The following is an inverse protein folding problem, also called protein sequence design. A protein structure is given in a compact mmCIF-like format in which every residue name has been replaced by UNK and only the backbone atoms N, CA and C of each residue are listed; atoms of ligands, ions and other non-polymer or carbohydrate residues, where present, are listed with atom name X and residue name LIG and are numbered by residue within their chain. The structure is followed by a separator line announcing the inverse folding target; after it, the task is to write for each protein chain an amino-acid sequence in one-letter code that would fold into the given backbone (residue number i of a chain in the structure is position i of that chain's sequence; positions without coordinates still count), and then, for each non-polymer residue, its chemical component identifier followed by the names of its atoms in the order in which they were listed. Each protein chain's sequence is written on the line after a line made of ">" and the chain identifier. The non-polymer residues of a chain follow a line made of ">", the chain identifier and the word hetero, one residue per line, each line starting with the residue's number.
data_IF_517531124699
#
_entry.id   IF_517531124699
#
_cell.length_a   1.000
_cell.length_b   1.000
_cell.length_c   1.000
_cell.angle_alpha   90.00
_cell.angle_beta   90.00
_cell.angle_gamma   90.00
#
_symmetry.space_group_name_H-M   'P 1'
#
loop_
_entity.id
_entity.type
_entity.pdbx_description
1 polymer ?
#
# COMPACT_ATOMS: atom_id res chain seq x y z
N UNK A 1 -38.91 -6.29 -12.49
CA UNK A 1 -37.62 -5.87 -13.57
C UNK A 1 -37.11 -6.65 -14.37
N UNK A 2 -37.62 -6.49 -15.65
CA UNK A 2 -37.60 -7.54 -16.58
C UNK A 2 -35.98 -7.44 -17.82
N UNK A 3 -35.48 -6.47 -17.13
CA UNK A 3 -33.93 -5.80 -17.70
C UNK A 3 -33.37 -6.85 -17.27
N UNK A 4 -32.52 -7.43 -18.66
CA UNK A 4 -31.82 -8.96 -18.52
C UNK A 4 -30.56 -8.10 -18.33
N UNK A 5 -30.02 -7.04 -18.75
CA UNK A 5 -28.73 -6.50 -18.54
C UNK A 5 -28.39 -6.54 -16.87
N UNK A 6 -29.81 -6.03 -16.20
CA UNK A 6 -29.36 -5.70 -14.61
C UNK A 6 -29.29 -7.46 -13.93
N UNK A 7 -29.72 -8.48 -14.93
CA UNK A 7 -29.74 -9.89 -14.16
C UNK A 7 -28.21 -10.26 -14.36
N UNK A 8 -27.65 -10.17 -15.55
CA UNK A 8 -26.64 -10.20 -15.86
C UNK A 8 -25.09 -9.53 -15.01
N UNK A 9 -25.37 -8.27 -14.09
CA UNK A 9 -24.30 -7.64 -13.58
C UNK A 9 -24.30 -8.20 -12.25
N UNK A 10 -22.67 -9.34 -12.80
CA UNK A 10 -22.12 -10.10 -11.62
C UNK A 10 -22.00 -9.00 -10.30
N UNK A 11 -22.30 -9.07 -9.29
CA UNK A 11 -22.21 -8.14 -8.04
C UNK A 11 -21.10 -9.02 -7.51
N UNK A 12 -19.70 -8.44 -7.39
CA UNK A 12 -18.52 -9.06 -6.99
C UNK A 12 -18.96 -8.71 -5.24
N UNK A 13 -20.02 -9.29 -4.67
CA UNK A 13 -19.91 -9.46 -3.22
C UNK A 13 -18.86 -10.35 -2.63
N UNK A 14 -18.01 -9.23 -1.42
CA UNK A 14 -16.68 -10.11 -0.50
C UNK A 14 -17.27 -11.37 -0.06
N UNK A 15 -16.31 -12.69 -0.57
CA UNK A 15 -16.97 -13.75 0.30
C UNK A 15 -16.88 -13.72 1.99
N UNK A 16 -16.50 -13.40 2.66
CA UNK A 16 -17.25 -12.96 4.21
C UNK A 16 -18.92 -11.81 3.77
N UNK A 17 -19.14 -11.37 3.11
CA UNK A 17 -20.30 -11.13 3.00
C UNK A 17 -21.69 -12.01 3.07
N UNK A 18 -20.97 -13.05 2.10
CA UNK A 18 -22.05 -14.02 1.63
C UNK A 18 -21.91 -15.72 2.51
N UNK A 19 -20.38 -15.83 3.06
CA UNK A 19 -20.01 -16.59 4.03
C UNK A 19 -20.99 -17.34 4.68
N UNK A 20 -21.66 -16.83 5.67
CA UNK A 20 -22.86 -16.42 6.14
C UNK A 20 -23.74 -17.11 5.94
N UNK A 21 -23.88 -17.18 4.70
CA UNK A 21 -25.37 -18.01 3.56
C UNK A 21 -25.17 -18.90 3.53
N UNK A 22 -23.69 -19.37 3.46
CA UNK A 22 -23.62 -20.80 3.35
C UNK A 22 -24.42 -21.98 4.02
N UNK A 23 -24.88 -23.10 3.37
CA UNK A 23 -25.52 -23.66 4.21
C UNK A 23 -24.47 -24.61 4.69
N UNK A 24 -24.48 -25.23 5.99
CA UNK A 24 -23.38 -25.45 6.97
C UNK A 24 -23.04 -27.51 6.27
N UNK A 25 -23.57 -27.89 5.57
CA UNK A 25 -22.88 -28.92 4.82
C UNK A 25 -22.49 -28.31 3.48
N UNK A 26 -22.39 -27.48 2.81
CA UNK A 26 -21.37 -26.73 1.98
C UNK A 26 -20.02 -26.46 2.44
N UNK A 27 -20.13 -26.03 3.67
CA UNK A 27 -19.13 -25.02 4.32
C UNK A 27 -17.15 -26.06 4.05
N UNK A 28 -17.61 -26.80 4.44
CA UNK A 28 -16.18 -28.12 4.25
C UNK A 28 -15.81 -27.98 2.68
N UNK A 29 -16.82 -28.08 1.98
CA UNK A 29 -16.50 -28.32 0.52
C UNK A 29 -15.60 -26.62 -0.03
N UNK A 30 -16.57 -25.57 0.47
CA UNK A 30 -16.06 -24.09 -0.10
C UNK A 30 -14.94 -24.07 0.57
N UNK A 31 -14.06 -24.55 2.42
CA UNK A 31 -12.88 -24.31 3.00
C UNK A 31 -11.92 -24.74 1.97
N UNK A 32 -12.11 -25.76 1.86
CA UNK A 32 -11.29 -27.35 0.74
C UNK A 32 -11.02 -26.36 -0.62
N UNK A 33 -12.13 -25.81 -0.93
CA UNK A 33 -11.81 -25.19 -2.43
C UNK A 33 -10.99 -23.75 -2.71
N UNK A 34 -11.27 -23.19 -1.55
CA UNK A 34 -10.20 -21.36 -0.90
C UNK A 34 -9.04 -22.51 -1.02
N UNK A 35 -8.67 -23.52 0.54
CA UNK A 35 -7.29 -24.03 0.17
C UNK A 35 -6.93 -24.40 -1.50
N UNK A 36 -7.54 -25.09 -1.98
CA UNK A 36 -6.48 -25.60 -3.24
C UNK A 36 -6.62 -24.36 -4.25
N UNK A 37 -7.04 -23.03 -4.10
CA UNK A 37 -7.52 -21.94 -4.91
C UNK A 37 -5.99 -21.24 -4.12
N UNK A 38 -5.77 -20.97 -2.84
CA UNK A 38 -4.84 -20.43 -2.22
C UNK A 38 -3.19 -21.47 -2.73
N UNK A 39 -3.20 -22.81 -2.56
CA UNK A 39 -2.54 -23.49 -2.80
C UNK A 39 -1.93 -23.38 -4.32
N UNK A 40 -3.11 -23.30 -5.65
CA UNK A 40 -2.98 -23.02 -6.72
C UNK A 40 -2.17 -21.60 -7.18
N UNK A 41 -2.33 -20.68 -6.36
CA UNK A 41 -1.94 -18.94 -7.07
C UNK A 41 -0.62 -18.89 -6.89
N UNK A 42 0.21 -18.94 -7.56
CA UNK A 42 1.37 -18.42 -8.15
C UNK A 42 1.95 -17.28 -7.08
N UNK A 43 3.19 -17.75 -6.19
CA UNK A 43 3.89 -16.64 -5.11
C UNK A 43 4.47 -15.27 -6.36
N UNK A 44 3.68 -14.26 -5.53
CA UNK A 44 4.63 -13.06 -6.27
C UNK A 44 5.64 -12.53 -5.69
N UNK A 45 6.98 -12.83 -6.38
CA UNK A 45 7.93 -12.18 -5.51
C UNK A 45 8.31 -10.87 -6.02
N UNK A 46 8.50 -9.80 -4.86
CA UNK A 46 8.81 -8.68 -5.42
C UNK A 46 10.20 -8.00 -4.32
N UNK A 47 11.17 -7.79 -5.06
CA UNK A 47 12.17 -7.11 -5.19
C UNK A 47 12.21 -5.86 -4.43
N UNK A 48 12.14 -4.63 -3.23
CA UNK A 48 12.77 -3.64 -2.69
C UNK A 48 13.77 -3.73 -1.85
N UNK A 49 14.23 -2.33 -2.72
CA UNK A 49 15.49 -1.45 -1.96
C UNK A 49 15.10 -0.79 -0.65
N UNK A 50 15.91 -1.07 0.14
CA UNK A 50 16.04 -0.41 1.07
C UNK A 50 16.89 0.17 1.64
N UNK A 51 17.03 1.16 2.99
CA UNK A 51 18.28 2.07 2.91
C UNK A 51 18.96 0.72 4.26
N UNK A 52 20.08 1.10 4.44
CA UNK A 52 21.51 -0.02 5.29
C UNK A 52 20.72 0.55 6.65
N UNK A 53 20.16 1.26 7.52
CA UNK A 53 19.66 1.14 8.88
C UNK A 53 18.51 0.79 8.59
N UNK A 54 17.55 0.36 7.82
CA UNK A 54 16.48 -0.36 8.16
C UNK A 54 16.31 -1.63 7.72
N UNK A 55 17.66 -1.79 7.12
CA UNK A 55 18.09 -3.45 6.87
C UNK A 55 18.20 -4.16 8.22
N UNK A 56 19.01 -3.04 9.10
CA UNK A 56 19.68 -3.22 10.27
C UNK A 56 18.40 -3.65 11.58
N UNK A 57 17.43 -2.56 11.46
CA UNK A 57 16.62 -2.50 12.17
C UNK A 57 15.31 -3.77 11.79
N UNK A 58 15.65 -4.09 10.65
CA UNK A 58 14.49 -5.61 10.15
C UNK A 58 15.29 -6.60 10.84
N UNK A 59 16.58 -6.75 10.49
CA UNK A 59 17.54 -8.28 10.63
C UNK A 59 17.04 -7.98 12.48
N UNK A 60 17.63 -6.80 13.53
CA UNK A 60 17.27 -7.06 14.84
C UNK A 60 15.75 -7.32 15.36
N UNK A 61 14.55 -6.64 14.64
CA UNK A 61 13.47 -7.24 14.64
C UNK A 61 13.47 -8.70 14.82
N UNK A 62 13.88 -9.43 13.43
CA UNK A 62 13.77 -10.78 12.67
C UNK A 62 14.47 -12.12 14.01
N UNK A 63 15.43 -11.50 14.52
CA UNK A 63 16.75 -12.33 15.27
C UNK A 63 15.40 -12.25 16.69
N UNK A 64 14.82 -10.79 17.41
CA UNK A 64 13.86 -10.80 18.24
C UNK A 64 12.45 -11.33 18.09
N UNK A 65 12.22 -12.26 17.02
CA UNK A 65 10.66 -12.89 16.86
C UNK A 65 10.79 -13.96 16.06
N UNK A 66 11.63 -14.41 15.53
CA UNK A 66 12.14 -15.81 14.82
C UNK A 66 11.19 -16.82 15.62
N UNK A 67 11.18 -16.97 16.50
CA UNK A 67 10.16 -18.19 17.47
C UNK A 67 8.62 -17.70 17.12
N UNK A 68 8.21 -16.97 16.88
CA UNK A 68 6.78 -16.42 17.20
C UNK A 68 6.16 -15.83 15.85
N UNK A 69 7.02 -15.13 14.62
CA UNK A 69 6.74 -14.54 13.65
C UNK A 69 6.18 -15.43 12.58
N UNK A 70 6.51 -16.76 12.76
CA UNK A 70 5.99 -17.86 11.13
C UNK A 70 6.67 -17.30 9.93
N UNK A 71 8.20 -16.20 10.08
CA UNK A 71 8.59 -15.68 9.24
C UNK A 71 8.26 -14.55 8.13
N UNK A 72 7.32 -14.14 8.95
CA UNK A 72 6.40 -12.63 8.76
C UNK A 72 6.67 -11.53 9.32
N UNK A 73 7.67 -10.73 8.64
CA UNK A 73 8.03 -9.52 9.43
C UNK A 73 7.30 -8.54 10.06
N UNK A 74 5.93 -8.24 9.75
CA UNK A 74 4.86 -7.93 10.72
C UNK A 74 3.85 -8.78 10.93
N UNK A 75 4.25 -10.14 11.75
CA UNK A 75 3.08 -10.94 11.98
C UNK A 75 2.67 -9.84 13.49
N UNK A 76 1.17 -10.10 13.70
CA UNK A 76 0.38 -9.69 14.64
C UNK A 76 1.13 -10.75 16.19
N UNK A 77 1.66 -11.79 15.97
CA UNK A 77 2.38 -12.61 17.46
C UNK A 77 3.32 -11.52 17.94
N UNK A 78 3.89 -10.25 16.94
CA UNK A 78 5.36 -9.71 17.62
C UNK A 78 4.62 -8.87 18.21
N UNK A 79 3.22 -8.54 17.81
CA UNK A 79 2.31 -6.85 18.41
C UNK A 79 2.49 -6.62 19.96
N UNK A 80 2.32 -5.75 20.89
CA UNK A 80 2.43 -5.28 22.11
C UNK A 80 0.81 -5.86 22.42
N UNK A 81 -0.06 -5.39 21.71
CA UNK A 81 -1.52 -6.03 22.12
C UNK A 81 -1.78 -6.88 21.96
N UNK A 82 -2.41 -7.63 23.71
CA UNK A 82 -3.01 -8.79 23.46
C UNK A 82 -4.01 -9.37 22.89
N UNK A 83 -4.81 -8.58 22.36
CA UNK A 83 -6.07 -9.12 21.66
C UNK A 83 -5.42 -9.43 19.97
N UNK A 84 -4.06 -8.46 19.70
CA UNK A 84 -3.66 -8.78 18.23
C UNK A 84 -2.49 -9.83 18.30
N UNK A 85 -2.39 -10.00 19.30
CA UNK A 85 -1.19 -11.45 19.28
C UNK A 85 -1.62 -12.57 18.92
N UNK A 86 -3.21 -12.63 19.74
CA UNK A 86 -4.19 -14.41 19.45
C UNK A 86 -4.50 -13.89 19.01
N UNK A 87 -4.46 -13.44 17.44
CA UNK A 87 -5.19 -13.41 15.77
C UNK A 87 -4.11 -14.05 14.76
N UNK A 88 -4.03 -15.18 14.12
CA UNK A 88 -3.24 -15.27 13.29
C UNK A 88 -3.22 -13.84 11.94
N UNK A 89 -1.73 -14.24 11.62
CA UNK A 89 -1.49 -13.14 10.41
C UNK A 89 -0.74 -12.18 10.62
N UNK A 90 -0.87 -11.13 9.91
CA UNK A 90 0.31 -9.77 9.91
C UNK A 90 -0.79 -8.60 9.61
N UNK A 91 -0.35 -7.91 10.43
CA UNK A 91 -0.93 -6.10 10.70
C UNK A 91 -1.80 -5.81 9.88
N UNK A 92 -2.88 -5.69 10.18
CA UNK A 92 -4.54 -4.74 9.59
C UNK A 92 -4.04 -3.69 9.03
N UNK A 93 -4.48 -2.94 8.11
CA UNK A 93 -4.45 -1.39 7.15
C UNK A 93 -5.11 -0.68 8.29
N UNK A 94 -5.88 -1.17 9.34
CA UNK A 94 -6.43 -0.22 10.35
C UNK A 94 -5.24 0.17 11.49
N UNK A 95 -4.55 -1.05 11.59
CA UNK A 95 -3.19 -0.83 12.43
C UNK A 95 -2.37 -0.11 12.08
N UNK A 96 -2.17 0.65 10.88
CA UNK A 96 -0.96 1.08 10.11
C UNK A 96 -1.85 2.49 10.31
N UNK A 97 -2.97 2.60 9.94
CA UNK A 97 -3.54 4.60 9.74
C UNK A 97 -3.77 4.92 11.28
N UNK A 98 -4.01 4.09 12.57
CA UNK A 98 -4.11 4.28 13.81
C UNK A 98 -2.52 4.47 14.04
N UNK A 99 -1.27 3.84 13.27
CA UNK A 99 0.01 5.09 13.73
C UNK A 99 0.23 6.30 13.01
N UNK A 100 -0.29 6.41 11.99
CA UNK A 100 -0.17 7.82 11.08
C UNK A 100 -1.05 8.60 11.20
N UNK A 101 -2.74 8.09 12.08
CA UNK A 101 -3.06 9.36 12.80
C UNK A 101 -2.32 9.97 13.97
N UNK A 102 -1.37 8.92 14.77
CA UNK A 102 -0.73 9.97 15.86
C UNK A 102 0.46 10.20 15.49
N UNK A 103 0.76 10.05 14.46
CA UNK A 103 2.29 11.24 13.30
C UNK A 103 1.37 12.34 13.34
N UNK A 104 0.48 12.00 12.32
CA UNK A 104 -0.98 13.33 12.08
C UNK A 104 -1.39 14.22 13.20
N UNK A 105 -1.44 13.88 14.78
CA UNK A 105 -1.63 14.40 15.50
C UNK A 105 -0.48 15.32 15.74
N UNK A 106 0.72 14.62 15.89
CA UNK A 106 1.96 14.71 16.51
C UNK A 106 2.41 16.41 15.73
N UNK A 107 1.90 16.01 14.12
CA UNK A 107 2.55 17.06 13.48
C UNK A 107 1.52 18.48 13.64
N UNK A 108 0.61 18.21 14.11
CA UNK A 108 -1.00 19.70 14.36
C UNK A 108 0.10 19.97 15.92
N UNK A 109 0.72 19.42 16.78
CA UNK A 109 1.17 19.72 17.61
C UNK A 109 2.67 21.10 17.37
N UNK A 110 2.99 20.72 16.48
CA UNK A 110 3.96 21.76 15.86
C UNK A 110 3.43 22.59 14.53
N UNK A 111 2.27 22.55 14.52
CA UNK A 111 2.06 23.85 14.11
C UNK A 111 1.33 23.76 12.66
N UNK A 112 1.48 22.12 11.84
CA UNK A 112 1.31 21.83 10.58
C UNK A 112 -0.11 20.79 10.51
N UNK A 113 -0.59 21.56 9.65
CA UNK A 113 -1.75 20.49 9.39
C UNK A 113 -2.20 19.66 8.48
N UNK A 114 -1.20 18.91 8.21
CA UNK A 114 -1.10 17.54 7.44
C UNK A 114 -1.60 16.29 7.87
N UNK A 115 -2.58 15.69 6.69
CA UNK A 115 -3.02 14.88 7.18
C UNK A 115 -2.31 13.56 6.78
N UNK A 116 -1.46 12.54 7.27
CA UNK A 116 -0.03 11.48 7.27
C UNK A 116 -1.17 10.17 6.48
N UNK A 117 -0.82 9.27 5.80
CA UNK A 117 -1.16 7.80 5.47
C UNK A 117 -0.52 7.70 4.59
N UNK A 118 -0.87 5.91 4.63
CA UNK A 118 -0.05 4.99 3.83
C UNK A 118 0.44 5.77 2.72
N UNK A 119 -1.05 6.05 1.91
CA UNK A 119 -0.64 7.08 0.13
C UNK A 119 0.28 8.50 0.51
N UNK A 120 0.15 8.88 1.29
CA UNK A 120 0.84 10.28 1.53
C UNK A 120 2.15 9.92 1.84
N UNK A 121 2.65 9.13 2.29
CA UNK A 121 3.91 8.33 2.02
C UNK A 121 4.62 7.54 0.83
N UNK A 122 3.74 7.07 -0.11
CA UNK A 122 3.76 6.63 -0.98
C UNK A 122 3.93 7.98 -1.88
N UNK A 123 3.18 8.97 -2.30
CA UNK A 123 3.49 10.48 -2.85
C UNK A 123 4.96 11.26 -2.44
N UNK A 124 4.83 10.86 -1.30
CA UNK A 124 6.46 11.54 -0.78
C UNK A 124 7.20 10.93 -1.62
N UNK A 125 7.65 9.53 -1.18
CA UNK A 125 8.37 8.77 -2.36
C UNK A 125 8.57 8.81 -3.33
N UNK A 126 7.43 8.94 -4.19
CA UNK A 126 7.55 9.02 -5.64
C UNK A 126 7.77 10.74 -5.77
N UNK A 127 7.22 11.72 -5.83
CA UNK A 127 8.35 12.63 -5.99
C UNK A 127 9.62 12.84 -5.59
N UNK A 128 10.09 12.36 -4.61
CA UNK A 128 11.43 12.75 -4.44
C UNK A 128 12.51 11.64 -5.30
N UNK A 129 11.49 10.23 -5.63
CA UNK A 129 11.92 9.76 -6.73
C UNK A 129 12.31 10.32 -7.92
N UNK A 130 11.00 10.85 -8.32
CA UNK A 130 11.02 11.64 -9.57
C UNK A 130 12.32 12.79 -9.70
N UNK A 131 12.54 13.38 -8.74
CA UNK A 131 13.10 14.75 -8.27
C UNK A 131 14.94 13.93 -8.93
N UNK A 132 15.51 12.89 -7.93
CA UNK A 132 16.65 12.52 -7.56
C UNK A 132 16.78 11.50 -8.77
N UNK A 133 15.74 11.24 -9.89
CA UNK A 133 16.34 10.72 -11.16
C UNK A 133 16.13 11.56 -12.41
N UNK A 134 16.32 12.89 -12.07
CA UNK A 134 16.40 13.70 -12.93
C UNK A 134 15.13 13.69 -14.01
N UNK A 135 13.85 13.87 -12.93
CA UNK A 135 12.59 14.35 -13.63
C UNK A 135 12.64 13.03 -14.76
N UNK A 136 12.56 11.30 -14.43
CA UNK A 136 12.25 10.63 -15.30
C UNK A 136 11.46 10.02 -14.71
N UNK A 137 10.35 10.46 -15.35
CA UNK A 137 8.67 10.25 -15.44
C UNK A 137 8.55 8.71 -15.82
N UNK A 138 9.06 8.03 -16.68
CA UNK A 138 9.25 6.64 -17.27
C UNK A 138 9.53 5.71 -16.46
N UNK A 139 10.79 5.66 -15.41
CA UNK A 139 11.25 5.33 -14.34
C UNK A 139 10.38 5.29 -13.40
N UNK A 140 9.55 6.63 -12.77
CA UNK A 140 8.74 6.72 -11.52
C UNK A 140 7.25 5.98 -12.06
N UNK A 141 6.85 5.68 -12.97
CA UNK A 141 5.36 4.80 -13.74
C UNK A 141 6.27 3.89 -13.47
N UNK A 142 7.59 3.05 -13.79
CA UNK A 142 7.64 1.44 -13.69
C UNK A 142 7.90 1.15 -12.05
N UNK A 143 8.69 2.44 -10.99
CA UNK A 143 8.47 1.59 -10.29
C UNK A 143 7.20 1.59 -8.94
N UNK A 144 5.98 2.70 -9.06
CA UNK A 144 5.09 3.16 -8.62
C UNK A 144 3.59 2.32 -9.17
N UNK A 145 4.05 1.64 -10.49
CA UNK A 145 3.40 0.30 -10.98
C UNK A 145 1.95 1.29 -12.10
N UNK A 146 2.41 2.45 -11.90
CA UNK A 146 1.54 3.13 -12.84
C UNK A 146 1.34 3.32 -14.11
N UNK A 147 -0.05 3.33 -15.27
CA UNK A 147 -0.36 2.63 -16.46
C UNK A 147 0.27 3.99 -17.29
N UNK A 148 -0.40 4.78 -16.76
CA UNK A 148 -0.07 6.28 -17.43
C UNK A 148 0.58 7.44 -17.08
N UNK A 149 1.90 8.43 -17.54
CA UNK A 149 2.32 9.57 -17.10
C UNK A 149 1.41 10.36 -16.20
N UNK A 150 0.39 10.91 -16.95
CA UNK A 150 -0.41 11.71 -16.28
C UNK A 150 -1.23 11.31 -14.76
N UNK A 151 -1.14 9.77 -15.00
CA UNK A 151 -1.03 9.53 -13.57
C UNK A 151 -0.79 9.72 -12.48
N UNK A 152 0.53 9.44 -13.10
CA UNK A 152 2.23 10.06 -12.07
C UNK A 152 2.13 11.59 -11.73
N UNK A 153 2.31 12.11 -12.42
CA UNK A 153 2.08 13.22 -12.64
C UNK A 153 0.84 14.27 -11.46
N UNK A 154 0.04 13.86 -11.61
CA UNK A 154 -1.02 14.12 -10.91
C UNK A 154 -1.05 13.37 -9.20
N UNK A 155 -0.45 12.30 -9.75
CA UNK A 155 -0.13 11.75 -7.92
C UNK A 155 1.08 12.04 -7.39
N UNK A 156 2.32 12.76 -8.01
CA UNK A 156 3.26 13.64 -7.01
C UNK A 156 2.69 15.07 -6.89
N UNK A 157 1.64 15.77 -7.72
CA UNK A 157 1.10 16.96 -7.28
C UNK A 157 1.80 17.88 -8.54
N UNK A 158 2.60 17.94 -9.48
CA UNK A 158 2.77 17.91 -10.31
C UNK A 158 1.37 19.28 -10.86
N UNK A 159 1.48 20.26 -10.54
CA UNK A 159 -0.02 21.33 -11.39
C UNK A 159 1.02 22.14 -12.31
N UNK A 160 -0.09 22.64 -12.67
CA UNK A 160 -0.05 23.41 -14.05
C UNK A 160 1.02 24.97 -13.44
N UNK A 161 0.82 25.08 -12.31
CA UNK A 161 1.88 26.26 -11.83
C UNK A 161 3.47 25.57 -12.03
N UNK A 162 3.62 24.48 -11.42
CA UNK A 162 5.17 24.20 -11.85
C UNK A 162 5.40 23.66 -13.39
N UNK A 163 4.07 23.92 -14.50
CA UNK A 163 4.90 23.45 -15.66
C UNK A 163 4.95 24.89 -16.13
N UNK A 164 4.31 25.95 -15.72
CA UNK A 164 4.27 27.48 -16.19
C UNK A 164 5.76 27.98 -15.73
N UNK A 165 6.58 27.79 -14.35
CA UNK A 165 7.60 28.06 -14.02
C UNK A 165 8.90 26.63 -14.73
N UNK A 166 8.50 25.47 -15.14
CA UNK A 166 9.49 24.83 -16.02
C UNK A 166 9.94 26.08 -17.67
N UNK A 167 8.47 26.43 -17.85
CA UNK A 167 8.68 26.83 -19.27
C UNK A 167 9.37 28.17 -18.77
N UNK A 168 9.46 29.21 -18.08
CA UNK A 168 10.28 30.54 -17.50
C UNK A 168 11.34 30.15 -17.42
N UNK A 169 12.11 28.53 -16.89
CA UNK A 169 13.01 28.66 -17.09
C UNK A 169 14.16 28.20 -17.97
N UNK A 170 13.10 27.41 -18.59
CA UNK A 170 13.27 26.82 -20.35
C UNK A 170 13.89 28.23 -21.20
N UNK A 171 12.80 29.33 -20.54
CA UNK A 171 13.08 30.83 -21.64
C UNK A 171 14.42 31.36 -21.02
N UNK A 172 14.82 31.29 -19.93
CA UNK A 172 15.96 31.81 -19.01
C UNK A 172 17.30 31.69 -19.21
N UNK A 173 17.10 30.03 -19.71
CA UNK A 173 18.15 29.30 -20.19
C UNK A 173 18.33 29.32 -21.48
N UNK A 174 17.61 29.87 -22.32
CA UNK A 174 17.96 30.19 -23.61
C UNK A 174 18.18 31.99 -24.22
N UNK A 175 18.48 32.45 -22.90
CA UNK A 175 18.41 33.73 -23.13
C UNK A 175 19.66 34.09 -22.46
N UNK A 176 20.26 33.16 -21.38
CA UNK A 176 21.34 33.14 -21.04
C UNK A 176 22.60 32.57 -21.89
#
# INVERSE_FOLDING_TARGET
>A
STDTNKMMQVFITKAKDVYSLVPANLLPLIDKRIEDAMIKAPLKYRTAKIGVSTVKRIQARQAKYNKIDNGQLFSRSTLSSNRARNIDGVITRQSCYKVFSKITAYMATIGESVKIACHSLRKIFARHLYVSSGNNIGLLMKVIGHSTPEMSLRYIGINDSEQLEAIDDMFTYFEA
#
